data_IF_200066395734
#
_entry.id   IF_200066395734
#
_cell.length_a   1.000
_cell.length_b   1.000
_cell.length_c   1.000
_cell.angle_alpha   90.00
_cell.angle_beta   90.00
_cell.angle_gamma   90.00
#
_symmetry.space_group_name_H-M   'P 1'
#
loop_
_entity.id
_entity.type
_entity.pdbx_description
1 polymer ?
#
# COMPACT_ATOMS: atom_id res chain seq x y z
N UNK A 1 0.30 -38.64 9.52
CA UNK A 1 0.00 -37.39 8.57
C UNK A 1 -0.22 -36.15 9.59
N UNK A 2 1.07 -35.14 9.84
CA UNK A 2 1.08 -34.26 10.58
C UNK A 2 0.28 -33.11 10.44
N UNK A 3 -0.48 -33.03 11.32
CA UNK A 3 -1.39 -31.73 11.93
C UNK A 3 -0.93 -30.64 11.25
N UNK A 4 0.43 -30.29 11.65
CA UNK A 4 0.78 -29.06 11.79
C UNK A 4 1.16 -28.48 10.15
N UNK A 5 1.52 -29.40 9.44
CA UNK A 5 1.74 -29.24 8.05
C UNK A 5 0.64 -28.63 7.58
N UNK A 6 -0.54 -29.78 7.34
CA UNK A 6 -1.86 -28.87 6.72
C UNK A 6 -2.49 -27.79 7.38
N UNK A 7 -2.00 -27.77 8.61
CA UNK A 7 -2.47 -26.50 8.89
C UNK A 7 -1.62 -25.06 8.40
N UNK A 8 0.02 -25.35 7.86
CA UNK A 8 0.76 -24.23 7.53
C UNK A 8 0.44 -24.09 6.19
N UNK A 9 0.10 -25.23 5.37
CA UNK A 9 -0.40 -25.23 4.14
C UNK A 9 -1.20 -24.17 3.14
N UNK A 10 -2.62 -25.03 4.41
CA UNK A 10 -3.48 -23.74 4.95
C UNK A 10 -3.66 -22.18 5.16
N UNK A 11 -2.43 -22.11 5.67
CA UNK A 11 -1.58 -20.89 5.90
C UNK A 11 -1.92 -20.18 4.58
N UNK A 12 -0.98 -20.61 4.19
CA UNK A 12 -0.15 -20.37 3.00
C UNK A 12 -1.11 -20.14 1.97
N UNK A 13 -1.98 -20.98 1.75
CA UNK A 13 -3.04 -21.18 0.74
C UNK A 13 -3.84 -19.59 0.54
N UNK A 14 -4.31 -19.17 2.10
CA UNK A 14 -5.17 -18.66 2.30
C UNK A 14 -3.94 -17.36 2.68
N UNK A 15 -2.82 -16.84 3.05
CA UNK A 15 -1.79 -15.96 2.45
C UNK A 15 -2.09 -15.57 0.71
N UNK A 16 -2.16 -16.47 -0.02
CA UNK A 16 -1.78 -16.25 -1.42
C UNK A 16 -3.05 -15.84 -1.92
N UNK A 17 -4.11 -16.03 -1.57
CA UNK A 17 -5.42 -15.83 -1.99
C UNK A 17 -5.55 -14.33 -1.42
N UNK A 18 -5.41 -14.13 -0.50
CA UNK A 18 -5.53 -12.94 0.43
C UNK A 18 -4.17 -11.68 -0.61
N UNK A 19 -3.33 -12.45 -0.82
CA UNK A 19 -2.44 -11.24 -1.53
C UNK A 19 -2.85 -11.25 -3.31
N UNK A 20 -3.06 -12.40 -3.54
CA UNK A 20 -3.76 -11.87 -4.93
C UNK A 20 -4.91 -11.15 -5.37
N UNK A 21 -6.18 -11.02 -4.14
CA UNK A 21 -7.16 -9.98 -3.70
C UNK A 21 -6.67 -8.63 -3.56
N UNK A 22 -5.19 -8.51 -2.96
CA UNK A 22 -5.00 -6.74 -3.03
C UNK A 22 -3.82 -6.71 -3.89
N UNK A 23 -3.60 -7.57 -4.48
CA UNK A 23 -3.09 -7.04 -6.36
C UNK A 23 -4.09 -6.92 -7.02
N UNK A 24 -5.56 -7.62 -7.00
CA UNK A 24 -6.46 -6.65 -8.05
C UNK A 24 -7.26 -5.64 -7.19
N UNK A 25 -7.06 -5.66 -5.96
CA UNK A 25 -7.55 -4.04 -5.26
C UNK A 25 -6.95 -3.13 -6.07
N UNK A 26 -5.32 -3.23 -5.73
CA UNK A 26 -4.43 -2.52 -6.44
C UNK A 26 -4.67 -1.81 -8.03
N UNK A 27 -4.56 -2.98 -8.32
CA UNK A 27 -5.10 -2.94 -10.08
C UNK A 27 -6.39 -1.69 -10.09
N UNK A 28 -7.60 -2.30 -9.50
CA UNK A 28 -8.59 -0.99 -9.78
C UNK A 28 -8.14 -0.10 -9.42
N UNK A 29 -7.91 -0.02 -8.29
CA UNK A 29 -7.27 1.23 -7.45
C UNK A 29 -6.55 2.49 -8.95
N UNK A 30 -5.49 1.86 -9.55
CA UNK A 30 -4.90 1.83 -11.23
C UNK A 30 -5.79 2.73 -11.65
N UNK A 31 -6.79 1.92 -12.09
CA UNK A 31 -7.94 2.30 -12.84
C UNK A 31 -8.67 3.39 -12.63
N UNK A 32 -8.75 3.56 -11.19
CA UNK A 32 -10.08 4.64 -10.77
C UNK A 32 -9.25 5.88 -10.87
N UNK A 33 -7.95 5.92 -10.33
CA UNK A 33 -6.74 6.98 -10.36
C UNK A 33 -6.89 7.29 -12.33
N UNK A 34 -6.68 6.83 -12.92
CA UNK A 34 -6.89 6.97 -14.35
C UNK A 34 -8.27 7.62 -15.22
N UNK A 35 -8.75 7.13 -14.46
CA UNK A 35 -10.02 7.61 -15.15
C UNK A 35 -10.65 8.65 -14.47
N UNK A 36 -10.19 9.33 -13.09
CA UNK A 36 -10.32 10.35 -12.51
C UNK A 36 -11.41 9.96 -11.55
N UNK A 37 -12.09 8.60 -11.29
CA UNK A 37 -13.16 8.50 -10.68
C UNK A 37 -12.97 8.87 -9.31
N UNK A 38 -12.89 9.14 -8.31
CA UNK A 38 -12.67 9.59 -7.18
C UNK A 38 -13.97 8.98 -6.02
N UNK A 39 -15.08 8.81 -6.21
CA UNK A 39 -16.15 8.24 -5.48
C UNK A 39 -15.51 7.29 -5.23
N UNK A 40 -15.09 6.38 -6.06
CA UNK A 40 -15.17 4.75 -5.47
C UNK A 40 -13.77 4.63 -4.98
N UNK A 41 -13.34 5.40 -4.71
CA UNK A 41 -11.56 5.24 -4.10
C UNK A 41 -11.90 4.75 -2.60
N UNK A 42 -12.91 5.80 -1.71
CA UNK A 42 -12.84 4.94 -0.43
C UNK A 42 -13.24 4.41 -0.32
N UNK A 43 -14.18 3.34 -1.19
CA UNK A 43 -15.07 2.12 -0.93
C UNK A 43 -13.87 1.23 -1.06
N UNK A 44 -13.11 1.17 -1.85
CA UNK A 44 -11.33 0.98 -2.46
C UNK A 44 -10.25 0.55 -1.16
N UNK A 45 -10.16 1.71 -0.52
CA UNK A 45 -9.38 1.99 0.54
C UNK A 45 -9.66 1.31 1.42
N UNK A 46 -10.81 1.48 1.73
CA UNK A 46 -11.52 0.53 3.23
C UNK A 46 -11.22 -1.09 2.94
N UNK A 47 -11.24 -1.77 1.52
CA UNK A 47 -11.19 -2.94 1.38
C UNK A 47 -9.72 -3.28 1.25
N UNK A 48 -8.92 -2.51 1.18
CA UNK A 48 -7.74 -2.86 0.88
C UNK A 48 -7.36 -2.47 2.56
N UNK A 49 -7.68 -1.82 3.29
CA UNK A 49 -7.66 -1.77 4.99
C UNK A 49 -7.62 -3.12 5.67
N UNK A 50 -9.00 -3.86 5.04
CA UNK A 50 -9.54 -5.46 5.83
C UNK A 50 -8.98 -6.04 5.44
N UNK A 51 -8.20 -6.18 3.95
CA UNK A 51 -7.23 -6.98 3.41
C UNK A 51 -5.72 -6.71 3.83
N UNK A 52 -5.09 -6.15 4.40
CA UNK A 52 -4.09 -6.03 4.59
C UNK A 52 -4.25 -6.73 6.38
N UNK A 53 -5.13 -6.40 6.77
CA UNK A 53 -5.40 -6.99 8.06
C UNK A 53 -5.30 -8.30 8.30
N UNK A 54 -6.32 -8.91 7.15
CA UNK A 54 -6.17 -10.55 7.39
C UNK A 54 -5.07 -11.05 6.72
N UNK A 55 -4.02 -10.70 6.21
CA UNK A 55 -3.17 -10.84 5.97
C UNK A 55 -1.92 -10.48 7.26
N UNK A 56 -1.73 -10.10 7.56
CA UNK A 56 -1.61 -9.16 9.20
C UNK A 56 -2.00 -10.15 10.06
N UNK A 57 -2.84 -11.02 10.31
CA UNK A 57 -3.43 -12.00 11.16
C UNK A 57 -2.87 -13.27 10.61
N UNK A 58 -2.95 -13.78 9.03
CA UNK A 58 -2.41 -14.99 8.83
C UNK A 58 -1.40 -14.99 8.80
N UNK A 59 -0.44 -14.35 8.59
CA UNK A 59 1.26 -13.81 8.77
C UNK A 59 1.50 -14.36 10.32
N UNK A 60 0.81 -13.93 11.35
CA UNK A 60 0.88 -13.80 12.92
C UNK A 60 0.60 -15.93 13.04
N UNK A 61 -0.47 -15.83 12.45
CA UNK A 61 -0.78 -17.41 12.44
C UNK A 61 0.36 -18.59 11.83
N UNK A 62 0.63 -17.91 10.89
CA UNK A 62 2.05 -18.74 10.33
C UNK A 62 3.06 -18.90 11.06
N UNK A 63 3.78 -17.79 11.74
CA UNK A 63 4.62 -17.52 12.47
C UNK A 63 4.29 -18.44 14.14
N UNK A 64 3.33 -18.63 14.46
CA UNK A 64 2.96 -18.87 15.64
C UNK A 64 2.88 -20.36 15.48
N UNK A 65 2.35 -21.02 14.09
CA UNK A 65 2.83 -22.83 13.34
C UNK A 65 4.07 -22.79 13.64
N UNK A 66 4.74 -21.82 13.33
CA UNK A 66 6.33 -22.15 13.29
C UNK A 66 6.80 -22.35 14.61
N UNK A 67 6.40 -21.24 15.59
CA UNK A 67 7.24 -21.45 16.45
C UNK A 67 6.82 -22.30 17.68
N UNK A 68 5.81 -22.89 17.61
CA UNK A 68 5.41 -23.91 18.21
C UNK A 68 5.86 -25.37 17.56
N UNK A 69 6.18 -25.45 16.65
CA UNK A 69 6.98 -26.64 15.68
C UNK A 69 8.71 -26.54 16.43
N UNK A 70 8.99 -25.45 16.34
CA UNK A 70 10.40 -25.17 16.88
C UNK A 70 10.16 -25.58 18.51
N UNK A 71 9.34 -25.29 19.30
CA UNK A 71 9.88 -25.31 20.76
C UNK A 71 8.99 -27.21 20.67
N UNK A 72 8.73 -27.92 20.15
CA UNK A 72 8.28 -29.19 19.82
C UNK A 72 8.95 -29.64 19.80
N UNK A 73 10.20 -29.50 19.00
CA UNK A 73 11.25 -30.21 18.42
C UNK A 73 12.64 -29.46 18.97
N UNK A 74 12.65 -28.89 20.35
CA UNK A 74 14.06 -28.52 20.52
C UNK A 74 14.86 -27.62 19.98
N UNK A 75 14.29 -27.10 18.47
CA UNK A 75 14.94 -26.73 17.70
C UNK A 75 15.52 -25.18 18.43
N UNK A 76 16.55 -24.87 18.77
CA UNK A 76 16.76 -23.68 19.29
C UNK A 76 17.78 -22.65 18.76
N UNK A 77 16.85 -22.63 17.48
CA UNK A 77 17.13 -21.33 16.49
C UNK A 77 16.53 -20.52 16.17
N UNK A 78 17.12 -19.68 16.81
CA UNK A 78 16.60 -17.88 16.93
C UNK A 78 16.01 -17.55 15.61
N UNK A 79 16.36 -18.16 14.27
CA UNK A 79 15.55 -17.37 12.91
C UNK A 79 15.24 -18.42 12.16
N UNK A 80 14.54 -19.35 12.20
CA UNK A 80 13.87 -20.60 11.67
C UNK A 80 12.94 -20.17 10.47
N UNK A 81 13.97 -20.28 9.27
CA UNK A 81 12.90 -19.43 8.05
C UNK A 81 12.50 -20.72 7.75
N UNK A 82 11.00 -20.44 6.94
CA UNK A 82 10.37 -21.54 6.40
C UNK A 82 11.17 -22.49 5.29
N UNK A 83 12.18 -22.07 4.65
CA UNK A 83 13.61 -22.82 3.99
C UNK A 83 13.84 -23.68 4.75
N UNK A 84 14.44 -23.27 5.87
CA UNK A 84 14.79 -24.19 6.79
C UNK A 84 13.67 -25.71 7.47
N UNK A 85 12.80 -25.36 7.59
CA UNK A 85 11.35 -26.10 7.66
C UNK A 85 11.26 -26.81 7.07
N UNK A 86 11.63 -26.38 5.52
CA UNK A 86 11.14 -27.49 4.41
C UNK A 86 12.37 -28.51 4.11
N UNK A 87 13.14 -28.38 4.70
CA UNK A 87 14.11 -29.54 4.55
C UNK A 87 13.88 -30.46 5.52
N UNK A 88 13.16 -30.22 6.30
CA UNK A 88 12.88 -31.14 7.74
C UNK A 88 11.66 -32.19 7.02
N UNK A 89 11.02 -31.56 6.07
CA UNK A 89 9.41 -32.18 5.32
C UNK A 89 9.26 -33.35 4.48
N UNK A 90 8.46 -34.01 4.32
CA UNK A 90 8.63 -34.66 3.37
C UNK A 90 8.31 -33.99 2.05
N UNK A 91 8.77 -34.54 0.86
CA UNK A 91 9.01 -34.22 -0.56
C UNK A 91 7.22 -33.92 -0.91
N UNK A 92 6.42 -34.54 -1.10
CA UNK A 92 5.18 -33.73 -1.78
C UNK A 92 4.81 -32.11 -0.87
N UNK A 93 5.09 -32.30 0.30
CA UNK A 93 4.30 -30.79 1.09
C UNK A 93 5.66 -29.66 0.75
N UNK A 94 6.93 -30.48 0.45
CA UNK A 94 7.77 -29.55 0.39
C UNK A 94 7.47 -28.89 -1.07
N UNK A 95 6.98 -29.57 -1.78
CA UNK A 95 6.85 -28.86 -3.22
C UNK A 95 5.88 -27.57 -3.38
N UNK A 96 4.89 -28.30 -2.39
CA UNK A 96 3.47 -27.49 -2.56
C UNK A 96 3.68 -26.05 -1.49
N UNK A 97 4.92 -26.14 -0.68
CA UNK A 97 5.00 -24.78 0.24
C UNK A 97 6.46 -24.22 -0.86
N UNK A 98 6.86 -24.91 -1.11
CA UNK A 98 8.11 -23.69 -2.18
C UNK A 98 7.50 -22.97 -3.68
N UNK A 99 6.29 -23.82 -4.17
CA UNK A 99 5.57 -23.66 -5.15
C UNK A 99 4.87 -22.36 -4.91
N UNK A 100 3.81 -22.09 -3.91
CA UNK A 100 3.25 -21.54 -2.81
C UNK A 100 3.59 -20.19 -2.60
N UNK A 101 5.41 -20.35 -1.76
CA UNK A 101 6.37 -19.22 -1.96
C UNK A 101 6.77 -18.39 -2.54
N UNK A 102 7.42 -18.70 -3.88
CA UNK A 102 7.11 -18.65 -5.13
C UNK A 102 6.37 -17.94 -5.87
N UNK A 103 5.10 -18.31 -5.76
CA UNK A 103 3.54 -17.69 -6.36
C UNK A 103 3.69 -16.20 -4.95
N UNK A 104 3.98 -16.68 -3.96
CA UNK A 104 3.77 -15.09 -2.96
C UNK A 104 4.49 -14.12 -3.46
N UNK A 105 6.29 -14.18 -3.50
CA UNK A 105 7.06 -13.56 -4.20
C UNK A 105 6.31 -12.85 -5.22
N UNK A 106 5.91 -14.00 -6.52
CA UNK A 106 5.58 -13.09 -7.33
C UNK A 106 4.67 -11.51 -7.23
N UNK A 107 3.53 -12.40 -6.37
CA UNK A 107 2.51 -11.29 -6.47
C UNK A 107 3.09 -10.11 -5.61
N UNK A 108 3.66 -10.69 -4.75
CA UNK A 108 3.95 -8.94 -3.65
C UNK A 108 4.68 -7.95 -4.71
N UNK A 109 6.12 -8.79 -5.62
CA UNK A 109 6.60 -8.03 -6.24
C UNK A 109 5.77 -7.07 -7.04
N UNK A 110 4.43 -7.74 -8.26
CA UNK A 110 3.68 -7.33 -8.96
C UNK A 110 2.77 -6.04 -7.83
N UNK A 111 2.88 -6.49 -6.78
CA UNK A 111 1.60 -5.55 -5.83
C UNK A 111 2.86 -4.33 -5.60
N UNK A 112 4.12 -4.39 -5.12
CA UNK A 112 5.29 -3.32 -5.31
C UNK A 112 5.01 -2.48 -6.31
N UNK A 113 5.19 -3.06 -7.81
CA UNK A 113 5.35 -2.07 -8.66
C UNK A 113 4.12 -1.20 -9.09
N UNK A 114 2.57 -1.77 -8.71
CA UNK A 114 1.26 -0.98 -8.90
C UNK A 114 1.19 -0.08 -7.90
N UNK A 115 1.77 -0.76 -6.84
CA UNK A 115 1.58 0.45 -5.40
C UNK A 115 2.08 2.08 -5.83
N UNK A 116 3.60 1.59 -6.14
CA UNK A 116 4.55 2.08 -6.55
C UNK A 116 3.87 3.40 -7.49
N UNK A 117 3.30 2.71 -8.50
CA UNK A 117 2.82 3.17 -9.54
C UNK A 117 1.36 4.60 -8.57
N UNK A 118 0.57 3.63 -8.06
CA UNK A 118 -0.32 4.28 -7.52
C UNK A 118 -0.05 5.70 -7.25
N UNK A 119 0.70 5.74 -5.87
CA UNK A 119 1.76 6.65 -5.36
C UNK A 119 2.16 7.68 -6.11
N UNK A 120 2.75 7.46 -7.27
CA UNK A 120 3.50 8.51 -8.08
C UNK A 120 2.03 9.37 -9.06
N UNK A 121 0.85 8.53 -8.97
CA UNK A 121 -0.02 8.67 -10.05
C UNK A 121 -1.24 10.00 -8.67
N UNK A 122 -1.08 9.37 -7.34
CA UNK A 122 -1.50 10.34 -6.66
C UNK A 122 -1.07 11.80 -6.27
N UNK A 123 0.11 11.50 -6.13
CA UNK A 123 1.28 12.85 -5.79
C UNK A 123 1.45 13.28 -6.87
N UNK A 124 1.84 13.41 -8.76
CA UNK A 124 1.32 14.40 -9.26
C UNK A 124 -0.42 14.88 -9.60
N UNK A 125 -1.44 14.28 -9.03
CA UNK A 125 -2.30 14.64 -8.92
C UNK A 125 -2.71 15.90 -7.96
N UNK A 126 -1.78 15.64 -6.74
CA UNK A 126 -1.63 16.20 -6.08
C UNK A 126 -0.87 18.07 -6.32
N UNK A 127 -0.19 17.55 -6.62
CA UNK A 127 0.89 18.62 -7.65
C UNK A 127 0.31 19.25 -8.16
N UNK A 128 -0.19 19.05 -9.15
CA UNK A 128 -1.36 19.88 -10.12
C UNK A 128 -2.10 20.66 -8.94
N UNK A 129 -2.87 19.92 -8.30
CA UNK A 129 -3.80 20.63 -7.52
C UNK A 129 -3.46 22.36 -6.89
N UNK A 130 -1.92 21.59 -6.36
CA UNK A 130 -1.86 22.43 -5.57
C UNK A 130 -1.13 23.97 -6.66
N UNK A 131 -0.75 23.71 -7.67
CA UNK A 131 -0.11 24.82 -8.77
C UNK A 131 -1.28 25.10 -9.06
N UNK A 132 -2.41 24.71 -9.14
CA UNK A 132 -3.58 25.57 -10.20
C UNK A 132 -3.66 26.53 -8.63
N UNK A 133 -3.82 25.54 -7.36
CA UNK A 133 -4.01 26.58 -6.27
C UNK A 133 -3.12 27.86 -6.04
N UNK A 134 -2.09 27.93 -6.10
CA UNK A 134 -1.00 28.57 -6.28
C UNK A 134 -1.20 29.66 -7.47
N UNK A 135 -1.50 29.33 -8.13
CA UNK A 135 -1.94 30.33 -9.30
C UNK A 135 -3.04 31.23 -9.81
N UNK A 136 -4.62 30.44 -8.85
CA UNK A 136 -6.20 31.05 -9.03
C UNK A 136 -5.64 31.78 -7.41
N UNK A 137 -5.27 31.30 -6.52
CA UNK A 137 -5.22 31.61 -4.84
C UNK A 137 -3.78 32.26 -4.78
N UNK A 138 -3.23 33.04 -4.90
CA UNK A 138 -1.70 33.56 -4.53
C UNK A 138 -1.96 33.91 -3.28
N UNK A 139 -0.78 33.33 -2.49
CA UNK A 139 -1.38 33.40 -0.49
C UNK A 139 -0.27 34.90 -0.44
N UNK A 140 -1.07 36.16 -0.93
CA UNK A 140 -0.68 37.17 -0.41
C UNK A 140 -1.99 37.80 -0.96
N UNK A 141 -3.24 37.80 0.33
CA UNK A 141 -3.73 39.34 0.26
C UNK A 141 -2.86 40.25 0.81
N UNK A 142 -1.87 40.45 0.14
CA UNK A 142 -1.41 41.75 0.52
C UNK A 142 -2.03 43.18 0.03
N UNK A 143 -2.89 43.85 0.54
CA UNK A 143 -4.11 44.86 -0.13
C UNK A 143 -2.81 45.46 -0.23
N UNK A 144 -2.32 46.87 -1.37
CA UNK A 144 -1.65 47.44 -1.62
C UNK A 144 -1.41 48.30 -0.24
N UNK A 145 -0.69 48.24 0.67
CA UNK A 145 -0.60 49.62 1.74
C UNK A 145 -0.39 50.68 1.20
N UNK A 146 -1.17 51.67 0.57
CA UNK A 146 -1.06 53.21 0.71
C UNK A 146 0.11 53.41 1.79
N UNK A 147 1.10 54.30 1.60
CA UNK A 147 2.37 54.43 2.71
C UNK A 147 2.08 56.01 2.44
N UNK A 148 2.28 56.84 3.86
CA UNK A 148 1.47 58.01 4.30
C UNK A 148 2.27 58.87 3.33
N UNK A 149 2.70 58.91 2.58
CA UNK A 149 3.51 59.64 1.14
C UNK A 149 2.63 59.80 0.32
N UNK A 150 1.22 59.29 0.35
CA UNK A 150 0.26 58.80 -0.97
C UNK A 150 0.90 57.92 -2.13
N UNK A 151 1.77 58.05 -2.75
CA UNK A 151 2.52 56.67 -3.05
C UNK A 151 2.05 55.25 -3.06
N UNK A 152 1.65 54.31 -4.15
CA UNK A 152 1.16 53.49 -4.36
C UNK A 152 2.77 52.12 -3.87
N UNK A 153 3.03 51.75 -3.02
CA UNK A 153 3.77 50.72 -3.32
C UNK A 153 4.06 49.53 -4.58
N UNK A 154 4.57 50.15 -5.56
CA UNK A 154 4.74 48.47 -6.55
C UNK A 154 5.06 47.55 -6.37
N UNK A 155 4.33 46.75 -5.53
CA UNK A 155 4.64 45.54 -5.57
C UNK A 155 4.08 44.83 -6.81
N UNK A 156 4.87 44.43 -7.82
CA UNK A 156 4.67 43.44 -9.06
C UNK A 156 3.40 42.32 -9.04
N UNK A 157 2.17 42.47 -8.47
CA UNK A 157 1.20 41.32 -8.25
C UNK A 157 1.16 40.60 -9.45
N UNK A 158 1.35 39.17 -9.33
CA UNK A 158 0.97 38.34 -10.17
C UNK A 158 -1.10 39.11 -10.58
N UNK A 159 -1.45 39.10 -11.65
CA UNK A 159 -2.44 39.48 -11.72
C UNK A 159 -3.72 38.20 -11.36
N UNK A 160 -4.30 38.48 -10.21
CA UNK A 160 -5.35 38.16 -9.65
C UNK A 160 -6.48 37.76 -10.84
N UNK A 161 -6.68 36.81 -11.34
CA UNK A 161 -8.01 37.02 -12.20
C UNK A 161 -9.05 36.95 -12.01
N UNK A 162 -9.28 36.22 -10.75
CA UNK A 162 -10.95 36.12 -10.47
C UNK A 162 -10.93 36.58 -9.08
N UNK A 163 -11.89 37.67 -8.85
CA UNK A 163 -11.78 37.96 -6.99
C UNK A 163 -12.63 37.22 -6.41
N UNK A 164 -12.02 36.66 -5.38
CA UNK A 164 -12.26 35.91 -4.48
C UNK A 164 -12.51 37.38 -3.58
N UNK A 165 -13.71 37.61 -2.92
CA UNK A 165 -14.48 38.26 -2.49
C UNK A 165 -15.65 37.65 -2.30
N UNK A 166 -15.98 37.02 -1.04
CA UNK A 166 -17.83 36.43 -1.07
C UNK A 166 -17.97 37.22 0.57
#
# INVERSE_FOLDING_TARGET
MNLWFDELIETFDRLLATYRELLETAKIKYHCLVSGHIAELEKLIYREKNQVEIAQLLEEKRQNIVNHYCQFYDIQEKNITVTSLINKIDNICREKICSCLDNLKHVIKELQEINQTNMTLIHYSLEITEDVMKIFCPSAYQYPVYQHTGKKQDNKFPKIFIDTEM
#
